data_IF_395679132182
#
_entry.id   IF_395679132182
#
_cell.length_a   1.000
_cell.length_b   1.000
_cell.length_c   1.000
_cell.angle_alpha   90.00
_cell.angle_beta   90.00
_cell.angle_gamma   90.00
#
_symmetry.space_group_name_H-M   'P 1'
#
loop_
_entity.id
_entity.type
_entity.pdbx_description
1 polymer ?
#
# COMPACT_ATOMS: atom_id res chain seq x y z
N UNK A 1 6.43 -24.51 18.01
CA UNK A 1 6.18 -23.57 17.01
C UNK A 1 7.03 -24.42 15.83
N UNK A 2 6.25 -24.30 14.78
CA UNK A 2 6.66 -24.49 13.45
C UNK A 2 7.57 -23.16 12.94
N UNK A 3 8.60 -23.45 12.57
CA UNK A 3 9.52 -22.95 11.96
C UNK A 3 9.65 -22.51 10.59
N UNK A 4 8.70 -23.07 9.91
CA UNK A 4 8.99 -23.49 8.09
C UNK A 4 8.10 -22.03 7.94
N UNK A 5 8.57 -21.14 7.18
CA UNK A 5 7.67 -20.15 5.90
C UNK A 5 6.65 -20.92 5.45
N UNK A 6 5.63 -19.85 5.62
CA UNK A 6 4.13 -20.64 5.18
C UNK A 6 4.23 -20.66 3.43
N UNK A 7 5.20 -19.82 2.65
CA UNK A 7 4.94 -19.84 1.64
C UNK A 7 6.33 -20.63 0.86
N UNK A 8 6.72 -21.81 1.64
CA UNK A 8 7.40 -22.49 1.02
C UNK A 8 7.30 -23.86 0.50
N UNK A 9 7.73 -24.77 -0.25
CA UNK A 9 7.61 -25.94 -0.69
C UNK A 9 8.79 -26.28 -0.62
N UNK A 10 9.05 -27.56 0.22
CA UNK A 10 10.77 -28.35 -0.30
C UNK A 10 10.96 -28.75 -1.42
N UNK A 11 9.97 -29.02 -2.53
CA UNK A 11 10.38 -29.33 -3.66
C UNK A 11 10.61 -28.11 -4.82
N UNK A 12 9.44 -26.88 -4.53
CA UNK A 12 9.75 -25.83 -5.67
C UNK A 12 10.34 -24.44 -4.92
N UNK A 13 10.22 -24.47 -3.82
CA UNK A 13 11.30 -23.44 -2.61
C UNK A 13 9.80 -22.49 -2.55
N UNK A 14 8.91 -22.22 -2.98
CA UNK A 14 7.78 -21.16 -2.87
C UNK A 14 6.51 -21.83 -3.36
N UNK A 15 5.28 -21.09 -2.86
CA UNK A 15 4.03 -21.99 -2.93
C UNK A 15 3.25 -20.52 -2.15
N UNK A 16 1.84 -20.67 -2.77
CA UNK A 16 0.51 -19.95 -2.30
C UNK A 16 0.15 -21.09 -1.12
N UNK A 17 -0.23 -20.10 -0.19
CA UNK A 17 -1.32 -21.09 1.41
C UNK A 17 -2.38 -21.56 1.18
N UNK A 18 -2.72 -22.22 1.47
CA UNK A 18 -4.37 -23.16 0.83
C UNK A 18 -5.27 -22.61 1.69
N UNK A 19 -5.86 -21.75 1.51
CA UNK A 19 -6.95 -21.20 2.58
C UNK A 19 -8.43 -21.54 2.12
N UNK A 20 -8.17 -23.06 2.02
CA UNK A 20 -9.55 -23.32 1.31
C UNK A 20 -10.68 -24.40 2.61
N UNK A 21 -9.76 -24.59 3.52
CA UNK A 21 -10.47 -25.02 4.72
C UNK A 21 -10.48 -23.95 6.21
N UNK A 22 -10.18 -22.54 5.59
CA UNK A 22 -10.47 -21.81 6.23
C UNK A 22 -11.75 -20.72 6.27
N UNK A 23 -12.79 -20.23 7.68
CA UNK A 23 -13.77 -19.37 7.69
C UNK A 23 -13.46 -18.25 6.97
N UNK A 24 -14.20 -17.83 6.27
CA UNK A 24 -14.62 -16.51 6.27
C UNK A 24 -14.98 -15.56 7.77
N UNK A 25 -14.07 -14.49 7.54
CA UNK A 25 -14.16 -13.30 9.08
C UNK A 25 -14.06 -12.08 8.26
N UNK A 26 -14.80 -11.30 9.28
CA UNK A 26 -14.24 -9.55 9.20
C UNK A 26 -13.08 -9.75 9.63
N UNK A 27 -11.99 -8.72 8.66
CA UNK A 27 -10.46 -8.57 8.94
C UNK A 27 -9.72 -7.19 8.47
N UNK A 28 -9.27 -6.75 9.25
CA UNK A 28 -8.95 -5.27 8.94
C UNK A 28 -7.46 -5.32 9.31
N UNK A 29 -6.61 -4.53 8.17
CA UNK A 29 -5.25 -4.11 8.12
C UNK A 29 -5.33 -2.50 7.96
N UNK A 30 -4.24 -2.17 8.89
CA UNK A 30 -3.79 -1.00 8.65
C UNK A 30 -2.26 -0.94 8.67
N UNK A 31 -1.66 -0.32 7.25
CA UNK A 31 -0.15 -0.34 7.39
C UNK A 31 0.10 1.41 7.47
N UNK A 32 0.91 1.41 7.72
CA UNK A 32 1.77 3.16 7.66
C UNK A 32 3.07 3.07 7.26
N UNK A 33 3.56 4.72 6.08
CA UNK A 33 5.15 4.38 5.87
C UNK A 33 4.91 5.99 5.62
N UNK A 34 6.27 6.27 5.32
CA UNK A 34 6.80 7.68 4.98
C UNK A 34 7.54 8.02 4.07
N UNK A 35 7.53 8.88 3.33
CA UNK A 35 8.12 9.14 2.44
C UNK A 35 8.97 10.71 2.43
N UNK A 36 10.12 10.67 2.62
CA UNK A 36 10.86 11.85 3.23
C UNK A 36 10.98 12.77 1.31
N UNK A 37 10.92 13.74 1.63
CA UNK A 37 11.69 14.92 0.46
C UNK A 37 11.91 16.12 0.43
N UNK A 38 12.91 16.88 -0.19
CA UNK A 38 13.60 17.57 -0.27
C UNK A 38 12.39 19.05 -0.05
N UNK A 39 13.28 19.97 0.70
CA UNK A 39 11.99 21.47 0.55
C UNK A 39 11.52 21.73 -0.45
N UNK A 40 12.14 21.61 -1.99
CA UNK A 40 11.41 22.17 -2.73
C UNK A 40 10.56 20.95 -3.31
N UNK A 41 10.33 20.01 -3.05
CA UNK A 41 9.23 19.33 -3.29
C UNK A 41 8.37 19.27 -2.23
N UNK A 42 8.52 19.23 -0.94
CA UNK A 42 7.74 20.24 0.34
C UNK A 42 6.31 21.34 -0.39
N UNK A 43 7.44 22.54 -0.63
CA UNK A 43 6.38 23.75 -1.00
C UNK A 43 6.01 23.48 -2.14
N UNK A 44 6.29 23.05 -3.09
CA UNK A 44 5.83 22.48 -4.31
C UNK A 44 4.30 21.67 -4.07
N UNK A 45 4.24 20.38 -3.63
CA UNK A 45 3.07 19.90 -2.29
C UNK A 45 2.10 20.93 -1.45
N UNK A 46 2.81 21.83 -1.02
CA UNK A 46 1.94 22.81 -0.06
C UNK A 46 1.34 23.70 -1.14
N UNK A 47 1.82 24.12 -1.93
CA UNK A 47 1.51 25.15 -2.69
C UNK A 47 0.86 24.54 -4.05
N UNK A 48 0.70 23.31 -4.24
CA UNK A 48 -0.35 22.59 -5.06
C UNK A 48 0.10 23.11 -6.50
N UNK A 49 1.20 23.35 -6.76
CA UNK A 49 1.73 24.08 -7.99
C UNK A 49 2.61 22.62 -9.18
N UNK A 50 2.55 21.31 -8.24
CA UNK A 50 3.28 21.00 -9.29
C UNK A 50 2.84 20.56 -10.78
N UNK A 51 3.42 20.38 -11.76
CA UNK A 51 2.90 20.56 -13.65
C UNK A 51 2.31 19.10 -13.69
N UNK A 52 2.46 18.15 -12.76
CA UNK A 52 2.10 17.06 -13.20
C UNK A 52 0.23 16.75 -12.51
N UNK A 53 -0.04 18.09 -11.66
CA UNK A 53 -1.37 18.35 -10.86
C UNK A 53 -0.96 17.81 -9.63
N UNK A 54 -2.35 17.48 -8.79
CA UNK A 54 -2.40 17.33 -7.66
C UNK A 54 -1.86 15.75 -6.78
N UNK A 55 -0.26 16.20 -6.39
CA UNK A 55 -0.19 14.84 -6.34
C UNK A 55 -0.21 14.30 -4.81
N UNK A 56 -0.87 14.55 -3.48
CA UNK A 56 -1.63 14.05 -2.68
C UNK A 56 -3.02 12.61 -3.31
N UNK A 57 -3.91 13.68 -3.77
CA UNK A 57 -4.94 13.30 -4.35
C UNK A 57 -4.69 11.93 -5.06
N UNK A 58 -3.71 12.17 -6.55
CA UNK A 58 -3.14 11.45 -7.01
C UNK A 58 -2.80 10.29 -6.16
N UNK A 59 -2.09 10.08 -5.25
CA UNK A 59 -1.41 9.18 -4.40
C UNK A 59 -2.30 8.27 -3.97
N UNK A 60 -3.28 8.98 -3.45
CA UNK A 60 -4.24 8.71 -2.27
C UNK A 60 -5.43 7.57 -3.36
N UNK A 61 -5.68 7.80 -4.52
CA UNK A 61 -6.22 7.36 -5.49
C UNK A 61 -5.40 6.01 -6.35
N UNK A 62 -3.71 6.56 -6.50
CA UNK A 62 -3.28 5.24 -7.05
C UNK A 62 -2.98 3.89 -5.48
N UNK A 63 -2.98 4.49 -4.55
CA UNK A 63 -3.22 3.61 -3.08
C UNK A 63 -4.15 2.74 -2.87
N UNK A 64 -5.31 3.79 -3.23
CA UNK A 64 -6.84 2.68 -2.97
C UNK A 64 -6.89 1.60 -4.84
N UNK A 65 -6.44 1.84 -5.80
CA UNK A 65 -6.49 1.38 -6.61
C UNK A 65 -5.55 -0.14 -6.89
N UNK A 66 -4.18 -0.07 -6.42
CA UNK A 66 -3.05 -0.89 -5.98
C UNK A 66 -3.71 -1.61 -5.21
N UNK A 67 -4.36 -1.73 -3.90
CA UNK A 67 -5.13 -2.18 -3.38
C UNK A 67 -6.02 -3.24 -3.65
N UNK A 68 -6.31 -3.05 -4.78
CA UNK A 68 -7.83 -3.55 -5.32
C UNK A 68 -6.77 -4.81 -6.48
N UNK A 69 -5.67 -4.50 -6.51
CA UNK A 69 -4.78 -5.50 -7.53
C UNK A 69 -3.11 -6.07 -7.23
N UNK A 70 -3.27 -6.14 -5.78
CA UNK A 70 -2.41 -6.81 -5.10
C UNK A 70 -2.04 -7.88 -5.40
N UNK A 71 -3.12 -8.99 -5.54
CA UNK A 71 -3.09 -10.51 -6.26
C UNK A 71 -2.11 -10.05 -7.85
N UNK A 72 -2.28 -9.38 -8.50
CA UNK A 72 -1.74 -9.02 -9.82
C UNK A 72 0.00 -8.70 -9.60
N UNK A 73 0.22 -8.09 -8.45
CA UNK A 73 1.46 -7.46 -8.43
C UNK A 73 2.34 -8.78 -7.21
N UNK A 74 1.80 -9.22 -6.28
CA UNK A 74 2.27 -9.81 -5.58
C UNK A 74 2.15 -11.55 -5.55
N UNK A 75 3.06 -12.03 -6.23
CA UNK A 75 2.93 -13.43 -6.48
C UNK A 75 2.17 -14.75 -6.12
N UNK A 76 2.28 -14.72 -4.87
CA UNK A 76 1.87 -15.47 -3.80
C UNK A 76 0.47 -15.12 -3.00
N UNK A 77 -0.02 -14.17 -3.63
CA UNK A 77 -1.45 -13.30 -2.69
C UNK A 77 -2.14 -13.85 -3.41
N UNK A 78 -3.33 -14.22 -2.31
CA UNK A 78 -4.86 -14.43 -3.19
C UNK A 78 -5.55 -13.26 -3.27
N UNK A 79 -6.21 -13.33 -4.32
CA UNK A 79 -7.54 -12.50 -4.82
C UNK A 79 -7.85 -12.33 -4.01
N UNK A 80 -8.68 -11.12 -3.40
CA UNK A 80 -9.58 -11.32 -1.95
C UNK A 80 -10.53 -10.05 -2.52
N UNK A 81 -11.87 -10.14 -2.25
CA UNK A 81 -12.70 -9.21 -2.44
C UNK A 81 -12.30 -7.91 -1.22
N UNK A 82 -12.32 -6.69 -1.57
CA UNK A 82 -12.25 -6.10 -0.19
C UNK A 82 -13.90 -4.69 -0.27
N UNK A 83 -13.88 -5.10 1.40
CA UNK A 83 -14.97 -3.94 1.39
C UNK A 83 -14.54 -3.04 1.69
N UNK A 84 -13.29 -2.28 2.05
CA UNK A 84 -12.66 -1.05 2.79
C UNK A 84 -11.49 -0.35 1.81
N UNK A 85 -11.32 0.24 1.61
CA UNK A 85 -10.14 0.96 1.18
C UNK A 85 -10.17 2.76 1.47
N UNK A 86 -9.40 2.55 2.76
CA UNK A 86 -8.89 4.19 2.25
C UNK A 86 -7.60 4.37 2.23
N UNK A 87 -6.84 5.43 2.10
CA UNK A 87 -5.77 6.04 1.69
C UNK A 87 -5.67 7.23 2.38
N UNK A 88 -4.68 7.68 3.33
CA UNK A 88 -4.98 8.66 3.89
C UNK A 88 -3.23 9.55 4.03
N UNK A 89 -2.99 10.51 3.69
CA UNK A 89 -1.51 11.35 3.68
C UNK A 89 -1.79 12.65 4.54
N UNK A 90 -0.70 12.29 5.17
CA UNK A 90 -0.67 13.66 5.99
C UNK A 90 1.07 14.64 5.65
N UNK A 91 1.06 15.51 5.42
CA UNK A 91 1.99 16.59 5.83
C UNK A 91 3.02 16.67 6.85
N UNK A 92 4.02 16.50 7.27
CA UNK A 92 4.82 16.46 8.16
C UNK A 92 5.96 17.70 7.72
N UNK A 93 5.95 19.12 7.59
CA UNK A 93 6.29 20.15 7.06
C UNK A 93 7.93 20.38 8.09
N UNK A 94 7.76 20.05 9.33
CA UNK A 94 8.94 20.23 10.29
C UNK A 94 9.95 19.20 10.00
N UNK A 95 10.10 17.79 9.19
CA UNK A 95 11.19 16.80 9.27
C UNK A 95 10.31 17.14 7.57
N UNK A 96 9.76 17.59 6.94
CA UNK A 96 9.71 17.50 5.71
C UNK A 96 9.54 15.91 5.06
N UNK A 97 8.65 15.26 5.10
CA UNK A 97 8.00 14.11 5.08
C UNK A 97 6.45 13.77 4.71
N UNK A 98 5.89 13.02 3.84
CA UNK A 98 4.27 12.68 3.54
C UNK A 98 4.17 11.31 4.31
N UNK A 99 3.90 10.99 5.29
CA UNK A 99 2.87 9.82 6.24
C UNK A 99 1.69 9.22 5.31
N UNK A 100 1.84 8.21 4.95
CA UNK A 100 0.46 7.47 4.40
C UNK A 100 0.34 6.37 5.41
N UNK A 101 -0.97 6.06 5.30
CA UNK A 101 -1.79 5.17 6.29
C UNK A 101 -2.87 5.00 5.48
N UNK A 102 -2.59 3.28 5.05
CA UNK A 102 -4.03 3.06 5.05
C UNK A 102 -4.74 1.91 5.50
N UNK A 103 -6.16 1.86 5.52
CA UNK A 103 -6.95 0.92 6.42
C UNK A 103 -7.97 -0.37 5.33
N UNK A 104 -7.35 -0.92 5.31
CA UNK A 104 -8.25 -2.12 4.26
C UNK A 104 -9.31 -3.30 5.19
N UNK A 105 -10.31 -3.56 4.69
CA UNK A 105 -11.16 -4.60 5.35
C UNK A 105 -12.03 -5.41 4.19
N UNK A 106 -11.83 -6.66 4.65
CA UNK A 106 -12.30 -7.74 3.69
C UNK A 106 -13.58 -8.92 5.08
N UNK A 107 -14.54 -9.31 4.34
CA UNK A 107 -14.94 -10.43 5.28
C UNK A 107 -14.67 -11.91 4.42
N UNK A 108 -13.15 -11.91 4.18
CA UNK A 108 -12.63 -13.32 3.50
C UNK A 108 -11.97 -14.17 4.52
N UNK A 109 -11.38 -15.55 3.68
CA UNK A 109 -10.58 -15.97 4.49
C UNK A 109 -9.30 -16.28 4.66
N UNK A 110 -8.36 -15.40 4.70
CA UNK A 110 -6.94 -14.57 4.53
C UNK A 110 -7.46 -13.11 5.12
N UNK A 111 -5.92 -12.71 5.51
CA UNK A 111 -5.93 -11.39 6.14
C UNK A 111 -5.91 -10.26 4.77
N UNK A 112 -5.42 -8.80 5.12
CA UNK A 112 -5.07 -8.29 3.97
C UNK A 112 -4.51 -7.07 4.18
N UNK A 113 -3.09 -7.41 4.73
CA UNK A 113 -2.01 -7.05 5.27
C UNK A 113 -1.37 -6.92 3.90
N UNK A 114 -1.26 -7.44 3.13
CA UNK A 114 -0.50 -7.37 1.92
C UNK A 114 -0.97 -6.18 0.80
N UNK A 115 -2.62 -5.82 1.06
CA UNK A 115 -3.52 -4.94 0.42
C UNK A 115 -3.00 -3.50 0.66
N UNK A 116 -3.19 -3.86 2.14
CA UNK A 116 -2.68 -2.62 3.14
C UNK A 116 -1.24 -1.97 3.06
N UNK A 117 -0.45 -2.95 2.79
CA UNK A 117 1.27 -2.51 2.56
C UNK A 117 1.39 -2.18 1.17
N UNK A 118 0.30 -2.30 -0.26
CA UNK A 118 0.46 -2.19 -1.42
C UNK A 118 0.01 -1.17 -1.59
N UNK A 119 -1.11 -0.66 -0.47
CA UNK A 119 -1.44 0.84 -1.03
C UNK A 119 -0.81 2.29 -0.25
N UNK A 120 -0.23 1.39 0.80
CA UNK A 120 0.92 2.64 0.92
C UNK A 120 2.78 2.54 0.31
N UNK A 121 2.62 1.09 -0.28
CA UNK A 121 3.86 1.78 -1.26
C UNK A 121 4.11 2.33 -2.81
N UNK A 122 2.46 2.11 -2.97
CA UNK A 122 2.33 2.50 -4.66
C UNK A 122 1.84 3.74 -4.39
N UNK A 123 1.59 4.08 -2.91
CA UNK A 123 1.14 5.94 -2.90
C UNK A 123 2.32 6.63 -2.59
N UNK A 124 3.66 6.05 -2.05
CA UNK A 124 4.52 6.31 -1.80
C UNK A 124 5.41 6.70 -3.35
N UNK A 125 5.78 5.21 -3.64
CA UNK A 125 6.10 5.50 -5.17
C UNK A 125 5.28 6.50 -6.48
N UNK A 126 4.05 6.48 -5.79
CA UNK A 126 3.52 7.72 -7.21
C UNK A 126 3.69 9.41 -6.44
N UNK A 127 4.04 9.75 -5.43
CA UNK A 127 4.97 10.86 -4.57
C UNK A 127 6.16 10.97 -5.18
N UNK A 128 6.57 10.10 -5.44
CA UNK A 128 7.89 10.40 -6.04
C UNK A 128 8.01 10.73 -7.56
N UNK A 129 7.29 9.65 -8.10
CA UNK A 129 7.31 10.05 -9.81
C UNK A 129 6.42 11.34 -9.92
N UNK A 130 5.68 11.65 -9.22
CA UNK A 130 5.15 12.94 -9.10
C UNK A 130 6.29 14.11 -9.28
N UNK A 131 7.00 13.49 -8.26
CA UNK A 131 7.96 15.07 -7.55
C UNK A 131 9.43 14.82 -8.04
N UNK A 132 9.53 14.01 -9.06
CA UNK A 132 11.50 13.53 -9.25
C UNK A 132 11.80 14.41 -10.02
N UNK A 133 11.04 15.46 -11.05
CA UNK A 133 11.82 16.16 -11.38
C UNK A 133 12.04 17.48 -10.50
N UNK A 134 11.93 17.70 -9.40
CA UNK A 134 12.44 18.83 -8.14
C UNK A 134 13.20 18.56 -7.31
N UNK A 135 13.86 17.10 -7.67
CA UNK A 135 15.30 16.70 -6.51
C UNK A 135 15.70 15.75 -7.21
#
# INVERSE_FOLDING_TARGET
MDDKLSHMDPKTGAKMVDVSGKENSAREAIARGKISVNQKVMNAIIESNNPKGDVLSTAKIAGIMSAKKTSSLIPLCHPINLSFIDTQLNINRDENYIEIESTVRTTEKTGVEMEALTAVSIAALTIYDMCKALD
#
